data_IF_589644167034
#
_entry.id   IF_589644167034
#
_cell.length_a   1.000
_cell.length_b   1.000
_cell.length_c   1.000
_cell.angle_alpha   90.00
_cell.angle_beta   90.00
_cell.angle_gamma   90.00
#
_symmetry.space_group_name_H-M   'P 1'
#
loop_
_entity.id
_entity.type
_entity.pdbx_description
1 polymer ?
#
# COMPACT_ATOMS: atom_id res chain seq x y z
N UNK A 1 -45.42 23.01 -86.82
CA UNK A 1 -46.33 24.09 -86.62
C UNK A 1 -46.95 23.61 -85.19
N UNK A 2 -45.83 24.38 -84.53
CA UNK A 2 -46.96 25.27 -83.39
C UNK A 2 -45.65 25.28 -82.05
N UNK A 3 -46.00 26.68 -82.21
CA UNK A 3 -45.11 27.43 -81.21
C UNK A 3 -45.29 26.81 -79.60
N UNK A 4 -43.67 26.84 -79.15
CA UNK A 4 -43.65 26.84 -77.31
C UNK A 4 -43.30 27.87 -76.76
N UNK A 5 -43.74 28.65 -75.47
CA UNK A 5 -43.16 29.95 -74.63
C UNK A 5 -42.12 29.40 -74.12
N UNK A 6 -40.92 29.84 -73.81
CA UNK A 6 -40.07 29.87 -72.63
C UNK A 6 -40.41 30.59 -71.59
N UNK A 7 -40.51 29.77 -70.34
CA UNK A 7 -40.48 29.99 -69.04
C UNK A 7 -39.24 30.56 -68.44
N UNK A 8 -38.75 31.36 -67.93
CA UNK A 8 -37.44 32.03 -67.04
C UNK A 8 -37.84 31.97 -66.00
N UNK A 9 -37.65 31.32 -64.93
CA UNK A 9 -36.84 30.87 -63.85
C UNK A 9 -36.02 31.44 -63.45
N UNK A 10 -36.28 32.40 -62.57
CA UNK A 10 -35.16 32.84 -61.62
C UNK A 10 -35.14 32.33 -60.38
N UNK A 11 -34.29 31.86 -59.96
CA UNK A 11 -33.43 31.30 -59.38
C UNK A 11 -32.77 32.40 -57.99
N UNK A 12 -33.53 32.66 -57.51
CA UNK A 12 -32.80 33.28 -55.79
C UNK A 12 -32.11 32.60 -55.32
N UNK A 13 -30.98 32.44 -55.37
CA UNK A 13 -29.61 31.96 -54.38
C UNK A 13 -29.98 32.61 -52.86
N UNK A 14 -30.57 31.99 -52.15
CA UNK A 14 -30.32 32.87 -50.60
C UNK A 14 -28.80 32.22 -49.69
N UNK A 15 -28.33 32.78 -49.52
CA UNK A 15 -27.31 32.68 -48.65
C UNK A 15 -27.63 32.25 -47.27
N UNK A 16 -27.72 31.02 -46.85
CA UNK A 16 -27.69 30.79 -45.14
C UNK A 16 -26.40 30.61 -44.38
N UNK A 17 -25.98 31.57 -44.17
CA UNK A 17 -25.13 31.87 -43.20
C UNK A 17 -25.36 30.70 -42.11
N UNK A 18 -24.63 29.56 -41.80
CA UNK A 18 -24.28 28.87 -41.08
C UNK A 18 -23.70 28.98 -40.12
N UNK A 19 -23.70 29.98 -38.64
CA UNK A 19 -22.72 30.21 -37.50
C UNK A 19 -22.60 28.99 -36.82
N UNK A 20 -21.99 28.32 -37.03
CA UNK A 20 -21.27 26.60 -35.72
C UNK A 20 -20.50 27.88 -34.76
N UNK A 21 -21.38 27.47 -33.59
CA UNK A 21 -20.59 28.55 -32.74
C UNK A 21 -19.92 27.26 -32.12
N UNK A 22 -18.43 27.15 -32.08
CA UNK A 22 -17.67 26.05 -31.86
C UNK A 22 -17.36 26.27 -30.30
N UNK A 23 -18.16 25.55 -29.38
CA UNK A 23 -18.21 25.35 -27.65
C UNK A 23 -16.87 25.11 -27.81
N UNK A 24 -15.99 25.32 -27.56
CA UNK A 24 -14.74 25.07 -27.23
C UNK A 24 -14.76 24.74 -25.80
N UNK A 25 -15.23 23.67 -25.32
CA UNK A 25 -14.96 23.34 -23.85
C UNK A 25 -13.70 22.90 -23.19
N UNK A 26 -12.85 23.66 -22.71
CA UNK A 26 -11.69 23.71 -22.60
C UNK A 26 -11.94 22.44 -21.65
N UNK A 27 -11.98 21.33 -21.29
CA UNK A 27 -11.39 20.24 -20.54
C UNK A 27 -10.75 20.68 -20.11
N UNK A 28 -10.47 21.32 -18.56
CA UNK A 28 -9.71 21.49 -17.77
C UNK A 28 -9.04 19.86 -17.23
N UNK A 29 -7.83 19.29 -17.71
CA UNK A 29 -7.64 17.88 -17.32
C UNK A 29 -6.92 18.63 -16.16
N UNK A 30 -7.97 18.19 -14.68
CA UNK A 30 -7.47 18.16 -13.75
C UNK A 30 -6.33 17.18 -13.84
N UNK A 31 -5.09 18.00 -13.80
CA UNK A 31 -3.99 17.76 -13.62
C UNK A 31 -3.70 16.67 -12.50
N UNK A 32 -4.00 15.33 -12.41
CA UNK A 32 -4.34 14.17 -11.00
C UNK A 32 -3.15 15.04 -9.57
N UNK A 33 -3.09 15.54 -8.98
CA UNK A 33 -2.01 15.91 -8.23
C UNK A 33 -1.11 14.79 -7.99
N UNK A 34 -0.11 14.44 -9.21
CA UNK A 34 0.98 13.11 -8.53
C UNK A 34 0.61 12.29 -7.20
N UNK A 35 0.41 10.94 -7.11
CA UNK A 35 0.62 10.43 -6.02
C UNK A 35 2.14 11.05 -4.75
N UNK A 36 1.70 10.90 -3.49
CA UNK A 36 3.28 10.93 -2.98
C UNK A 36 4.13 9.59 -3.23
N UNK A 37 3.33 8.49 -3.52
CA UNK A 37 4.38 7.66 -3.67
C UNK A 37 4.66 7.23 -5.20
N UNK A 38 4.71 7.77 -6.22
CA UNK A 38 4.95 7.71 -7.14
C UNK A 38 6.59 8.16 -7.59
N UNK A 39 6.76 8.39 -7.02
CA UNK A 39 8.23 9.03 -6.94
C UNK A 39 9.43 8.27 -5.77
N UNK A 40 10.51 7.75 -5.80
CA UNK A 40 11.82 7.19 -5.03
C UNK A 40 11.30 7.90 -3.83
N UNK A 41 11.60 7.09 -2.63
CA UNK A 41 11.55 7.35 -1.33
C UNK A 41 12.62 7.24 -0.52
N UNK A 42 12.97 7.56 0.91
CA UNK A 42 13.43 7.46 1.21
C UNK A 42 12.77 7.84 2.96
N UNK A 43 13.49 7.08 4.13
CA UNK A 43 13.25 6.66 5.37
C UNK A 43 14.02 8.09 6.45
N UNK A 44 13.08 8.50 6.82
CA UNK A 44 14.43 9.19 7.87
C UNK A 44 13.80 9.00 9.20
N UNK A 45 14.36 8.44 10.38
CA UNK A 45 14.08 8.32 11.47
C UNK A 45 14.26 9.50 12.59
N UNK A 46 15.48 10.29 12.28
CA UNK A 46 15.51 10.91 13.05
C UNK A 46 16.34 11.99 11.96
N UNK A 47 15.92 13.41 11.89
CA UNK A 47 16.07 14.80 11.54
C UNK A 47 17.53 14.92 11.53
N UNK A 48 17.69 15.13 13.33
CA UNK A 48 19.31 15.41 13.48
C UNK A 48 20.12 14.41 13.07
N UNK A 49 20.02 13.29 12.92
CA UNK A 49 21.45 12.20 12.44
C UNK A 49 21.13 11.95 11.12
N UNK A 50 20.35 13.21 9.90
CA UNK A 50 19.98 13.15 8.61
C UNK A 50 21.32 14.07 8.43
N UNK A 51 22.96 14.22 8.00
CA UNK A 51 23.44 14.90 8.01
C UNK A 51 23.22 16.56 9.06
N UNK A 52 23.29 16.15 10.31
CA UNK A 52 23.60 16.71 11.17
C UNK A 52 21.91 17.81 11.23
N UNK A 53 21.10 17.34 10.72
CA UNK A 53 19.71 17.82 10.48
C UNK A 53 19.63 19.34 9.63
N UNK A 54 20.82 19.41 8.52
CA UNK A 54 21.15 19.99 8.05
C UNK A 54 19.87 19.82 6.50
N UNK A 55 19.21 20.68 6.51
CA UNK A 55 18.06 20.26 5.19
C UNK A 55 18.65 20.68 4.22
N UNK A 56 19.81 21.72 3.87
CA UNK A 56 20.11 22.12 2.84
C UNK A 56 21.23 21.23 2.23
N UNK A 57 21.50 20.33 3.06
CA UNK A 57 23.08 18.93 3.27
C UNK A 57 21.50 17.68 2.56
N UNK A 58 20.35 17.81 3.50
CA UNK A 58 19.41 16.60 2.94
C UNK A 58 19.05 17.23 1.40
N UNK A 59 18.53 17.87 1.16
CA UNK A 59 17.93 18.36 0.34
C UNK A 59 18.53 18.32 -1.14
N UNK A 60 20.12 18.64 -1.06
CA UNK A 60 20.93 17.78 -2.18
C UNK A 60 21.55 16.76 -2.24
N UNK A 61 21.40 15.76 -1.10
CA UNK A 61 21.60 14.27 -1.10
C UNK A 61 19.94 13.86 -1.41
N UNK A 62 19.22 14.19 -1.35
CA UNK A 62 18.03 13.70 -1.92
C UNK A 62 17.51 13.69 -3.60
N UNK A 63 18.38 14.84 -3.88
CA UNK A 63 18.10 14.87 -5.54
C UNK A 63 19.22 14.14 -5.69
N UNK A 64 20.42 14.34 -5.67
CA UNK A 64 21.42 13.43 -6.28
C UNK A 64 21.04 12.10 -6.63
N UNK A 65 20.58 11.35 -5.71
CA UNK A 65 20.06 10.18 -5.45
C UNK A 65 18.17 9.93 -6.14
N UNK A 66 17.89 10.56 -6.57
CA UNK A 66 16.55 10.56 -7.04
C UNK A 66 15.44 10.33 -6.36
N UNK A 67 16.07 10.47 -4.55
CA UNK A 67 14.68 10.81 -3.92
C UNK A 67 13.70 12.15 -3.92
N UNK A 68 12.29 11.88 -4.06
CA UNK A 68 11.19 13.05 -4.74
C UNK A 68 10.27 12.38 -3.36
N UNK A 69 10.18 11.73 -2.33
CA UNK A 69 9.67 11.94 -1.27
C UNK A 69 10.39 11.56 -0.10
N UNK A 70 10.00 12.25 1.07
CA UNK A 70 10.95 11.83 2.64
C UNK A 70 9.60 11.56 3.37
N UNK A 71 9.97 10.21 3.72
CA UNK A 71 9.16 9.88 4.99
C UNK A 71 9.62 9.86 6.55
N UNK A 72 9.08 10.60 6.98
CA UNK A 72 9.77 11.40 8.12
C UNK A 72 8.88 11.03 9.71
N UNK A 73 9.50 10.55 10.54
CA UNK A 73 8.81 9.95 11.84
C UNK A 73 8.51 11.23 12.26
N UNK A 74 7.17 11.08 12.53
CA UNK A 74 6.32 12.27 13.09
C UNK A 74 6.00 12.00 14.60
N UNK A 75 5.48 10.67 14.85
CA UNK A 75 5.15 10.17 16.20
C UNK A 75 5.51 8.64 16.39
N UNK A 76 5.52 8.13 17.60
CA UNK A 76 5.37 6.77 18.09
C UNK A 76 4.41 6.48 19.18
N UNK A 77 3.80 5.79 19.10
CA UNK A 77 3.17 5.63 19.74
C UNK A 77 1.92 6.72 20.00
N UNK A 78 1.67 7.17 21.10
CA UNK A 78 1.04 8.33 22.18
C UNK A 78 1.79 9.57 21.63
N UNK A 79 2.94 8.98 21.34
CA UNK A 79 3.67 10.55 21.53
C UNK A 79 4.18 11.53 19.81
N UNK A 80 3.78 12.56 19.75
CA UNK A 80 4.04 13.58 18.77
C UNK A 80 5.85 14.01 18.89
N UNK A 81 6.51 13.52 17.74
CA UNK A 81 7.88 13.83 17.38
C UNK A 81 7.73 15.77 17.08
N UNK A 82 8.68 16.67 17.49
CA UNK A 82 8.89 17.40 17.42
C UNK A 82 9.94 17.88 16.37
N UNK A 83 10.39 17.24 15.89
CA UNK A 83 11.10 17.21 14.33
C UNK A 83 10.27 17.51 13.39
N UNK A 84 8.93 16.30 13.37
CA UNK A 84 7.90 16.66 12.20
C UNK A 84 7.11 17.83 12.65
N UNK A 85 7.48 19.31 11.69
CA UNK A 85 6.96 20.37 11.88
C UNK A 85 6.33 20.89 11.19
N UNK A 86 5.82 22.02 10.63
CA UNK A 86 5.58 22.57 9.71
C UNK A 86 6.54 23.49 8.82
N UNK A 87 7.70 24.28 9.54
CA UNK A 87 8.56 25.05 9.26
C UNK A 87 9.37 23.76 8.22
N UNK A 88 9.49 22.51 8.83
CA UNK A 88 10.54 21.17 7.93
C UNK A 88 9.46 21.34 6.81
N UNK A 89 8.60 20.59 6.43
CA UNK A 89 7.55 20.42 5.71
C UNK A 89 7.39 21.44 4.94
N UNK A 90 7.14 22.82 4.84
CA UNK A 90 7.55 23.96 4.19
C UNK A 90 8.88 24.43 3.60
N UNK A 91 9.59 23.88 3.99
CA UNK A 91 11.11 24.05 3.50
C UNK A 91 11.79 23.09 1.99
N UNK A 92 10.72 21.74 3.02
CA UNK A 92 11.33 20.53 1.40
C UNK A 92 10.25 20.78 0.52
N UNK A 93 8.67 21.04 0.87
CA UNK A 93 8.00 21.02 -0.37
C UNK A 93 8.56 22.59 -1.16
N UNK A 94 9.17 23.55 -0.45
CA UNK A 94 9.75 24.42 -2.19
C UNK A 94 10.99 24.00 -2.33
N UNK A 95 11.61 22.80 -2.28
CA UNK A 95 12.62 22.04 -2.53
C UNK A 95 12.10 21.16 -3.65
N UNK A 96 10.55 20.89 -3.89
CA UNK A 96 9.81 20.02 -4.42
C UNK A 96 9.09 18.74 -3.90
N UNK A 97 10.20 18.39 -2.93
CA UNK A 97 10.16 16.74 -2.20
C UNK A 97 8.89 16.97 -1.57
N UNK A 98 7.85 15.78 -1.96
CA UNK A 98 6.81 15.21 -1.33
C UNK A 98 7.45 14.87 0.36
N UNK A 99 6.49 15.16 1.87
CA UNK A 99 6.59 14.74 3.08
C UNK A 99 5.79 14.36 3.45
N UNK A 100 6.04 12.62 3.84
CA UNK A 100 4.89 11.84 4.74
C UNK A 100 5.45 11.47 5.75
N UNK A 101 4.00 11.81 7.22
CA UNK A 101 4.63 11.65 8.33
C UNK A 101 4.77 9.99 8.51
N UNK A 102 5.64 9.71 9.18
CA UNK A 102 5.27 8.22 9.82
C UNK A 102 5.12 7.57 11.20
N UNK A 103 4.49 7.00 11.63
CA UNK A 103 4.51 6.54 12.91
C UNK A 103 4.60 5.07 13.24
N UNK A 104 5.42 4.67 14.33
CA UNK A 104 4.97 3.05 14.81
C UNK A 104 3.57 3.15 15.71
N UNK A 105 2.97 2.02 15.90
CA UNK A 105 1.80 2.13 16.13
C UNK A 105 1.85 0.89 16.75
N UNK A 106 1.23 0.49 18.25
CA UNK A 106 1.11 -0.14 19.50
C UNK A 106 -0.42 -0.99 19.37
N UNK A 107 -1.45 -0.51 19.21
CA UNK A 107 -2.29 -0.96 19.26
C UNK A 107 -3.34 -1.03 20.35
N UNK A 108 -2.42 -0.87 21.89
CA UNK A 108 -2.75 -0.21 23.00
C UNK A 108 -3.95 0.91 23.45
N UNK A 109 -3.57 2.06 22.66
CA UNK A 109 -4.09 3.02 22.93
C UNK A 109 -4.78 3.88 21.17
N UNK A 110 -5.48 3.06 20.66
CA UNK A 110 -5.62 3.22 18.98
C UNK A 110 -6.40 4.47 18.95
N UNK A 111 -7.05 5.41 19.98
CA UNK A 111 -8.01 6.57 19.57
C UNK A 111 -6.89 7.89 19.45
N UNK A 112 -5.91 7.15 20.85
CA UNK A 112 -4.75 8.42 20.95
C UNK A 112 -3.70 8.33 20.02
N UNK A 113 -2.95 7.22 19.88
CA UNK A 113 -2.56 6.66 18.64
C UNK A 113 -2.57 7.76 17.25
N UNK A 114 -4.28 7.41 16.99
CA UNK A 114 -4.73 8.21 15.58
C UNK A 114 -4.76 9.46 15.58
N UNK A 115 -4.51 10.30 16.69
CA UNK A 115 -4.85 11.14 16.82
C UNK A 115 -3.32 12.28 16.73
N UNK A 116 -2.08 11.12 17.20
CA UNK A 116 -0.85 11.47 16.63
C UNK A 116 -0.69 11.63 15.24
N UNK A 117 -0.92 10.41 14.92
CA UNK A 117 -0.97 9.84 12.99
C UNK A 117 -1.31 11.42 12.39
N UNK A 118 -2.89 11.72 13.02
CA UNK A 118 -3.95 12.92 12.04
C UNK A 118 -2.79 14.53 12.51
N UNK A 119 -2.21 14.41 13.18
CA UNK A 119 -1.36 15.71 13.55
C UNK A 119 -0.38 15.80 12.18
N UNK A 120 0.22 15.11 11.77
CA UNK A 120 1.18 15.15 10.67
C UNK A 120 0.37 16.18 9.23
N UNK A 121 -0.75 15.27 9.19
CA UNK A 121 -1.62 16.27 8.49
C UNK A 121 -1.59 17.78 8.74
N UNK A 122 -1.89 17.99 9.82
CA UNK A 122 -1.98 19.51 10.65
C UNK A 122 -0.31 20.53 10.13
N UNK A 123 0.41 19.00 10.40
CA UNK A 123 1.82 20.08 10.00
C UNK A 123 2.22 19.93 8.34
N UNK A 124 1.34 19.95 8.11
CA UNK A 124 0.78 19.99 5.87
C UNK A 124 2.18 18.59 5.08
N UNK A 125 1.66 17.65 6.05
CA UNK A 125 2.20 16.33 5.06
C UNK A 125 1.29 15.44 4.11
N UNK A 126 1.98 15.29 2.46
CA UNK A 126 1.47 15.07 1.71
C UNK A 126 -0.19 13.77 2.14
N UNK A 127 1.23 12.60 2.91
CA UNK A 127 0.54 11.55 3.06
C UNK A 127 1.05 10.96 4.45
N UNK A 128 0.77 10.24 5.40
CA UNK A 128 1.01 9.47 6.32
C UNK A 128 1.22 8.02 6.21
N UNK A 129 1.78 7.31 6.61
CA UNK A 129 2.47 5.85 6.89
C UNK A 129 1.64 5.18 8.33
N UNK A 130 1.18 4.10 8.34
CA UNK A 130 0.79 3.53 9.54
C UNK A 130 2.22 2.78 9.13
N UNK A 131 2.92 2.61 10.41
CA UNK A 131 4.03 1.52 10.57
C UNK A 131 3.77 0.73 11.78
N UNK A 132 2.58 -0.61 11.28
CA UNK A 132 2.01 -1.68 12.50
C UNK A 132 2.76 -3.31 12.20
N UNK A 133 2.97 -3.49 12.92
CA UNK A 133 3.59 -4.76 13.27
C UNK A 133 3.52 -5.59 14.02
N UNK A 134 3.69 -6.69 14.73
CA UNK A 134 3.57 -7.96 15.43
C UNK A 134 2.38 -7.17 16.74
N UNK A 135 2.66 -6.13 17.17
CA UNK A 135 1.69 -5.99 18.12
C UNK A 135 0.07 -5.85 17.78
N UNK A 136 -0.03 -5.42 16.70
CA UNK A 136 -1.63 -5.77 16.54
C UNK A 136 -1.83 -7.60 15.64
N UNK A 137 -1.06 -8.16 15.90
CA UNK A 137 -1.33 -10.13 15.51
C UNK A 137 -2.58 -9.79 16.60
N UNK A 138 -3.68 -10.30 15.78
CA UNK A 138 -5.09 -11.09 16.61
C UNK A 138 -6.08 -9.57 16.59
N UNK A 139 -5.21 -8.38 16.70
CA UNK A 139 -5.72 -6.97 17.55
C UNK A 139 -6.80 -6.87 16.10
N UNK A 140 -7.50 -6.95 15.55
CA UNK A 140 -8.59 -7.03 14.75
C UNK A 140 -9.49 -5.91 15.01
N UNK A 141 -9.76 -5.61 16.38
CA UNK A 141 -10.84 -4.39 17.41
C UNK A 141 -10.04 -3.31 17.12
N UNK A 142 -8.78 -3.32 17.78
CA UNK A 142 -7.42 -2.10 18.05
C UNK A 142 -7.31 -1.59 16.46
N UNK A 143 -7.37 -1.91 15.43
CA UNK A 143 -6.73 -1.66 14.12
C UNK A 143 -8.38 -1.19 13.52
N UNK A 144 -9.61 -1.94 13.86
CA UNK A 144 -10.27 -1.02 13.45
C UNK A 144 -10.82 -0.02 13.66
N UNK A 145 -10.83 0.16 15.39
CA UNK A 145 -10.63 1.63 16.15
C UNK A 145 -9.52 2.78 15.68
N UNK A 146 -8.54 2.18 15.35
CA UNK A 146 -7.53 2.78 15.08
C UNK A 146 -8.00 3.73 14.07
N UNK A 147 -8.03 2.76 13.04
CA UNK A 147 -8.27 3.57 11.59
C UNK A 147 -9.98 4.10 11.64
N UNK A 148 -10.68 3.85 12.15
CA UNK A 148 -12.00 4.72 12.11
C UNK A 148 -11.72 6.54 13.06
N UNK A 149 -10.73 6.13 13.96
CA UNK A 149 -10.75 7.60 14.12
C UNK A 149 -9.53 8.42 13.71
N UNK A 150 -8.63 7.39 12.97
CA UNK A 150 -7.89 8.38 12.13
C UNK A 150 -8.76 8.83 10.90
N UNK A 151 -9.28 8.69 9.76
CA UNK A 151 -10.04 8.94 9.34
C UNK A 151 -11.08 9.81 9.36
N UNK A 152 -11.52 9.47 10.57
CA UNK A 152 -12.56 10.68 11.00
C UNK A 152 -11.83 12.23 10.75
N UNK A 153 -10.23 12.12 11.31
CA UNK A 153 -9.25 13.23 11.74
C UNK A 153 -9.23 13.72 10.01
N UNK A 154 -8.99 12.95 9.94
CA UNK A 154 -7.83 13.15 8.00
C UNK A 154 -8.71 13.19 6.84
N UNK A 155 -10.00 12.86 6.95
CA UNK A 155 -10.89 12.64 5.81
C UNK A 155 -10.57 11.44 4.65
N UNK A 156 -11.44 11.01 4.30
CA UNK A 156 -11.10 9.58 3.21
C UNK A 156 -10.37 10.29 1.52
N UNK A 157 -10.17 11.40 1.41
CA UNK A 157 -9.18 11.85 0.45
C UNK A 157 -8.03 12.35 0.72
N UNK A 158 -7.51 12.01 2.10
CA UNK A 158 -5.97 11.97 2.81
C UNK A 158 -5.40 10.76 2.44
N UNK A 159 -4.29 10.95 1.41
CA UNK A 159 -3.78 9.42 1.40
C UNK A 159 -3.01 8.67 2.90
N UNK A 160 -3.34 7.59 2.72
CA UNK A 160 -2.93 7.37 3.91
C UNK A 160 -2.19 5.60 3.52
N UNK A 161 -0.79 5.27 3.89
CA UNK A 161 -0.59 3.77 3.78
C UNK A 161 -0.17 3.04 4.85
N UNK A 162 0.11 1.68 5.03
CA UNK A 162 0.19 0.62 5.35
C UNK A 162 1.52 0.22 5.36
N UNK A 163 2.72 0.40 6.36
CA UNK A 163 3.80 -0.55 5.70
C UNK A 163 4.00 -1.04 7.33
N UNK A 164 3.95 -2.91 6.63
CA UNK A 164 4.09 -3.59 7.67
C UNK A 164 4.71 -4.68 7.30
N UNK A 165 4.78 -6.29 7.36
CA UNK A 165 5.33 -7.17 7.25
C UNK A 165 5.50 -7.66 5.30
N UNK A 166 6.42 -8.37 5.00
CA UNK A 166 6.15 -8.56 3.37
C UNK A 166 5.24 -9.82 3.26
N UNK A 167 5.93 -10.60 4.33
CA UNK A 167 4.84 -11.93 3.63
C UNK A 167 3.78 -12.43 4.90
N UNK A 168 2.79 -12.06 4.12
CA UNK A 168 1.35 -12.03 4.56
C UNK A 168 1.11 -13.03 5.29
N UNK A 169 1.03 -14.13 4.77
CA UNK A 169 1.27 -15.46 5.48
C UNK A 169 2.39 -16.20 6.44
N UNK A 170 3.20 -15.35 6.96
CA UNK A 170 3.93 -15.47 7.74
C UNK A 170 3.12 -14.75 8.92
N UNK A 171 2.43 -13.87 9.02
CA UNK A 171 2.06 -13.23 9.58
C UNK A 171 0.13 -13.42 9.57
N UNK A 172 -0.46 -14.69 9.99
CA UNK A 172 -1.58 -14.86 9.06
C UNK A 172 -2.60 -14.04 10.12
N UNK A 173 -1.86 -13.90 11.40
CA UNK A 173 -3.25 -13.30 12.41
C UNK A 173 -2.90 -11.95 12.51
N UNK A 174 -2.01 -11.25 11.74
CA UNK A 174 -2.16 -9.52 11.52
C UNK A 174 -3.27 -9.27 10.59
N UNK A 175 -3.98 -7.76 11.23
CA UNK A 175 -5.08 -7.61 10.50
C UNK A 175 -5.24 -6.86 9.00
N UNK A 176 -4.45 -7.68 7.87
CA UNK A 176 -4.26 -6.62 6.65
C UNK A 176 -5.78 -6.51 6.44
N UNK A 177 -6.84 -7.29 6.10
CA UNK A 177 -8.14 -6.92 6.11
C UNK A 177 -8.96 -5.72 6.64
N UNK A 178 -8.38 -5.15 7.36
CA UNK A 178 -8.66 -4.21 8.25
C UNK A 178 -7.93 -3.06 7.76
N UNK A 179 -6.64 -2.52 7.94
CA UNK A 179 -5.57 -1.92 7.55
C UNK A 179 -5.58 -1.70 6.21
N UNK A 180 -6.02 -2.34 5.19
CA UNK A 180 -5.50 -2.35 3.93
C UNK A 180 -7.55 -2.23 3.13
N UNK A 181 -8.28 -2.97 4.09
CA UNK A 181 -9.74 -2.97 3.66
C UNK A 181 -10.44 -1.60 3.00
N UNK A 182 -11.40 -2.02 3.00
CA UNK A 182 -12.51 -0.34 2.58
C UNK A 182 -12.69 0.84 3.42
N UNK A 183 -12.44 2.04 2.87
CA UNK A 183 -12.00 3.18 3.88
C UNK A 183 -10.86 3.26 4.59
N UNK A 184 -10.12 1.88 4.71
CA UNK A 184 -8.79 2.71 5.45
C UNK A 184 -7.57 2.78 4.21
N UNK A 185 -6.42 2.45 4.27
CA UNK A 185 -5.42 2.78 3.43
C UNK A 185 -5.93 2.87 2.26
N UNK A 186 -5.14 3.91 1.55
CA UNK A 186 -4.86 3.69 0.20
C UNK A 186 -3.56 2.76 -0.69
N UNK A 187 -3.12 2.24 0.01
CA UNK A 187 -1.61 2.20 -0.46
C UNK A 187 -1.39 0.92 0.46
N UNK A 188 -0.01 0.55 -0.20
CA UNK A 188 0.36 -0.84 1.00
C UNK A 188 2.10 -0.65 0.85
N UNK A 189 2.55 -0.70 1.63
CA UNK A 189 4.47 -0.43 1.74
C UNK A 189 5.04 -1.40 2.84
N UNK A 190 5.11 -2.80 2.05
CA UNK A 190 5.56 -4.17 2.31
C UNK A 190 7.02 -3.83 2.72
N UNK A 191 7.69 -4.00 3.55
CA UNK A 191 9.41 -4.25 4.42
C UNK A 191 10.15 -5.11 3.73
N UNK A 192 9.96 -5.37 2.12
CA UNK A 192 11.28 -6.19 1.60
C UNK A 192 12.50 -5.81 2.10
N UNK A 193 13.01 -5.96 3.26
CA UNK A 193 14.16 -6.29 3.52
C UNK A 193 14.84 -8.01 3.70
N UNK A 194 15.55 -7.81 2.14
CA UNK A 194 15.36 -9.35 2.02
C UNK A 194 17.14 -10.04 2.17
N UNK A 195 18.01 -9.18 2.92
CA UNK A 195 19.11 -9.54 3.92
C UNK A 195 18.45 -10.08 5.09
N UNK A 196 17.82 -9.00 5.93
CA UNK A 196 16.97 -9.88 7.14
C UNK A 196 16.41 -10.97 7.41
N UNK A 197 15.78 -10.76 6.19
CA UNK A 197 14.69 -12.32 5.84
C UNK A 197 15.37 -13.33 5.57
N UNK A 198 16.54 -13.31 4.78
CA UNK A 198 17.51 -13.98 4.56
C UNK A 198 17.38 -14.49 3.08
N UNK A 199 16.62 -14.06 2.13
CA UNK A 199 16.05 -14.19 0.97
C UNK A 199 16.83 -13.63 -0.23
N UNK A 200 16.97 -14.35 -1.63
CA UNK A 200 17.12 -13.31 -2.37
C UNK A 200 16.08 -12.29 -2.64
N UNK A 201 16.81 -11.31 -3.52
CA UNK A 201 15.35 -10.17 -3.92
C UNK A 201 14.27 -10.63 -4.60
N UNK A 202 14.96 -11.54 -5.61
CA UNK A 202 13.89 -11.83 -6.70
C UNK A 202 12.76 -12.73 -5.96
N UNK A 203 13.37 -13.52 -4.83
CA UNK A 203 12.34 -14.17 -3.79
C UNK A 203 11.10 -13.36 -3.04
N UNK A 204 11.98 -12.31 -2.02
CA UNK A 204 11.39 -11.62 -1.64
C UNK A 204 10.99 -10.81 -2.33
N UNK A 205 10.81 -10.52 -3.63
CA UNK A 205 9.46 -9.47 -4.75
C UNK A 205 8.65 -10.72 -4.79
N UNK A 206 9.06 -11.68 -5.50
CA UNK A 206 8.10 -12.47 -5.90
C UNK A 206 7.03 -12.83 -5.07
N UNK A 207 7.63 -13.59 -3.57
CA UNK A 207 6.41 -13.86 -2.36
C UNK A 207 5.80 -12.42 -2.01
N UNK A 208 6.55 -11.41 -1.64
CA UNK A 208 5.83 -10.25 -1.50
C UNK A 208 4.56 -9.76 -2.48
N UNK A 209 4.51 -10.26 -3.58
CA UNK A 209 3.79 -9.74 -4.44
C UNK A 209 2.35 -10.70 -4.69
N UNK A 210 2.71 -12.21 -4.70
CA UNK A 210 1.95 -13.34 -4.49
C UNK A 210 0.87 -13.37 -3.42
N UNK A 211 1.42 -13.22 -2.02
CA UNK A 211 0.38 -12.90 -1.10
C UNK A 211 -0.36 -11.31 -0.76
N UNK A 212 0.64 -10.08 -1.15
CA UNK A 212 -0.11 -8.90 -0.67
C UNK A 212 -1.11 -8.73 -2.22
N UNK A 213 -0.76 -9.16 -3.34
CA UNK A 213 -1.79 -8.86 -4.51
C UNK A 213 -3.59 -8.62 -4.09
N UNK A 214 -3.70 -10.17 -3.47
CA UNK A 214 -5.30 -10.45 -2.78
C UNK A 214 -5.63 -9.25 -2.08
N UNK A 215 -5.11 -8.01 -1.72
CA UNK A 215 -5.93 -7.37 -0.95
C UNK A 215 -5.82 -5.87 -2.12
N UNK A 216 -5.71 -5.84 -3.25
CA UNK A 216 -6.26 -4.71 -3.95
C UNK A 216 -5.26 -3.33 -3.75
N UNK A 217 -4.42 -2.87 -3.21
CA UNK A 217 -3.45 -1.96 -2.63
C UNK A 217 -2.99 -1.95 -3.67
N UNK A 218 -2.14 -0.92 -4.49
CA UNK A 218 -1.43 -0.62 -5.42
C UNK A 218 0.45 -1.44 -4.03
N UNK A 219 0.99 -1.81 -4.30
CA UNK A 219 2.18 -2.17 -3.68
C UNK A 219 3.11 -0.81 -4.08
N UNK A 220 3.73 -0.49 -3.10
CA UNK A 220 5.19 0.66 -2.87
C UNK A 220 6.09 0.16 -2.15
N UNK A 221 7.32 -1.08 -2.60
CA UNK A 221 7.35 -1.37 -1.37
C UNK A 221 8.75 -0.50 -0.42
N UNK A 222 8.70 -0.76 0.77
CA UNK A 222 10.44 -0.15 1.43
C UNK A 222 11.50 -1.50 0.70
N UNK A 223 12.32 -0.89 0.75
CA UNK A 223 13.49 -1.69 0.41
C UNK A 223 14.52 -1.20 0.91
N UNK A 224 15.52 -2.36 1.48
CA UNK A 224 16.41 -2.14 2.10
C UNK A 224 17.68 -1.75 1.73
N UNK A 225 18.74 -0.55 2.78
CA UNK A 225 19.60 0.21 2.65
C UNK A 225 20.49 0.05 3.74
N UNK A 226 20.35 -0.50 4.93
CA UNK A 226 21.07 -1.01 6.16
C UNK A 226 21.32 -2.32 5.79
N UNK A 227 22.91 -3.06 6.83
CA UNK A 227 23.11 -4.23 6.60
C UNK A 227 24.10 -4.11 5.25
N UNK A 228 24.06 -2.61 4.72
CA UNK A 228 25.20 -3.15 3.24
C UNK A 228 25.00 -3.81 2.20
N UNK A 229 23.80 -3.60 1.60
CA UNK A 229 22.91 -4.60 0.42
C UNK A 229 24.24 -4.31 -0.97
N UNK A 230 24.48 -5.29 -1.49
CA UNK A 230 25.44 -5.22 -2.67
C UNK A 230 24.90 -4.04 -3.91
N UNK A 231 25.51 -3.20 -4.48
CA UNK A 231 25.02 -2.23 -5.30
C UNK A 231 24.21 -3.61 -6.43
N UNK A 232 24.55 -4.74 -6.55
CA UNK A 232 23.61 -5.63 -7.65
C UNK A 232 22.26 -5.44 -7.36
N UNK A 233 22.57 -6.25 -6.14
CA UNK A 233 21.03 -6.02 -5.22
C UNK A 233 19.58 -4.89 -5.17
N UNK A 234 20.76 -3.71 -4.65
CA UNK A 234 19.74 -2.38 -4.90
C UNK A 234 19.12 -2.40 -6.33
N UNK A 235 20.47 -2.92 -7.53
CA UNK A 235 19.99 -2.21 -8.89
C UNK A 235 18.50 -3.64 -9.12
N UNK A 236 19.13 -4.71 -9.01
CA UNK A 236 17.84 -5.46 -8.77
C UNK A 236 16.59 -5.34 -8.25
N UNK A 237 16.80 -4.66 -7.62
CA UNK A 237 15.26 -3.95 -6.70
C UNK A 237 14.80 -3.13 -7.66
N UNK A 238 15.42 -1.89 -8.01
CA UNK A 238 14.96 -0.66 -8.69
C UNK A 238 14.34 -1.46 -9.85
N UNK A 239 14.78 -2.61 -10.19
CA UNK A 239 14.59 -3.01 -11.82
C UNK A 239 13.48 -4.14 -11.73
N UNK A 240 12.96 -4.65 -11.14
CA UNK A 240 11.69 -5.22 -9.99
C UNK A 240 10.63 -4.22 -10.01
N UNK A 241 10.68 -3.38 -9.41
CA UNK A 241 9.86 -1.87 -9.13
C UNK A 241 9.45 -1.17 -10.34
N UNK A 242 11.11 -0.77 -11.55
CA UNK A 242 10.35 -0.05 -12.67
C UNK A 242 9.48 -1.33 -13.66
N UNK A 243 9.34 -2.57 -13.28
CA UNK A 243 8.63 -3.61 -14.19
C UNK A 243 7.27 -3.42 -13.65
N UNK A 244 7.18 -3.55 -12.36
CA UNK A 244 6.01 -3.40 -11.52
C UNK A 244 5.21 -2.13 -11.78
N UNK A 245 6.17 -0.92 -12.37
CA UNK A 245 5.65 0.33 -12.68
C UNK A 245 5.57 1.27 -11.41
N UNK A 246 5.85 0.93 -10.18
CA UNK A 246 6.04 1.54 -8.82
C UNK A 246 7.22 2.18 -8.54
N UNK A 247 7.50 3.02 -7.63
CA UNK A 247 8.39 3.81 -7.10
C UNK A 247 8.65 2.79 -5.84
N UNK A 248 10.23 2.27 -5.50
CA UNK A 248 10.94 1.96 -4.03
C UNK A 248 10.40 3.01 -3.42
N UNK A 249 10.60 3.03 -2.16
CA UNK A 249 11.02 3.73 -1.30
C UNK A 249 12.43 2.68 0.02
N UNK A 250 13.39 3.80 0.52
CA UNK A 250 14.76 2.96 1.39
C UNK A 250 14.28 3.31 2.42
N UNK A 251 14.92 1.93 3.31
CA UNK A 251 14.97 2.41 4.76
C UNK A 251 16.26 1.95 5.06
N UNK A 252 17.13 2.99 5.79
CA UNK A 252 16.71 3.52 6.04
C UNK A 252 17.70 4.92 6.05
N UNK A 253 17.60 6.32 5.66
CA UNK A 253 18.53 7.38 5.88
C UNK A 253 20.23 7.05 6.37
N UNK A 254 19.51 7.06 7.82
CA UNK A 254 21.34 7.21 8.55
C UNK A 254 21.88 5.81 8.56
N UNK A 255 21.41 4.94 8.03
CA UNK A 255 21.91 3.64 7.53
C UNK A 255 22.12 3.32 6.33
N UNK A 256 22.22 3.79 5.28
CA UNK A 256 22.51 4.41 3.57
C UNK A 256 24.17 4.31 3.36
N UNK A 257 24.52 3.78 3.17
CA UNK A 257 26.25 4.00 2.93
C UNK A 257 26.45 4.94 1.39
N UNK A 258 27.69 5.46 1.76
CA UNK A 258 28.17 6.40 0.53
C UNK A 258 27.90 5.70 -0.80
N UNK A 259 28.13 3.88 -0.91
CA UNK A 259 28.38 3.11 -1.97
C UNK A 259 26.28 3.10 -2.32
N UNK A 260 25.89 2.93 -1.53
CA UNK A 260 24.17 2.59 -1.73
C UNK A 260 23.51 3.76 -1.98
N UNK A 261 24.06 5.15 -1.58
CA UNK A 261 23.74 6.66 -2.34
C UNK A 261 23.68 6.42 -3.35
N UNK A 262 25.05 6.12 -4.06
CA UNK A 262 25.54 6.02 -5.53
C UNK A 262 24.63 5.55 -6.22
N UNK A 263 24.83 4.10 -5.62
CA UNK A 263 23.84 2.96 -6.54
C UNK A 263 22.28 3.72 -6.93
N UNK A 264 21.58 4.25 -5.64
CA UNK A 264 19.87 4.88 -6.08
C UNK A 264 20.37 5.59 -7.11
N UNK A 265 21.19 6.62 -7.27
CA UNK A 265 20.85 7.46 -7.96
C UNK A 265 21.19 7.33 -9.53
N UNK A 266 21.75 6.38 -9.44
CA UNK A 266 22.21 5.73 -11.19
C UNK A 266 21.17 5.45 -11.95
N UNK A 267 21.23 6.05 -12.93
CA UNK A 267 19.94 5.38 -14.46
C UNK A 267 19.94 4.21 -14.45
N UNK A 268 19.09 3.70 -14.59
CA UNK A 268 19.26 2.04 -15.02
C UNK A 268 18.28 2.15 -16.47
N UNK A 269 19.90 1.57 -17.01
CA UNK A 269 19.40 1.59 -18.56
C UNK A 269 18.74 0.31 -18.58
N UNK A 270 17.62 0.14 -19.75
CA UNK A 270 16.66 -1.40 -19.82
C UNK A 270 17.23 -2.68 -19.35
N UNK A 271 16.35 -3.64 -19.91
CA UNK A 271 16.97 -5.37 -19.45
C UNK A 271 16.18 -5.58 -18.46
N UNK A 272 14.65 -5.31 -18.85
CA UNK A 272 13.69 -5.69 -17.78
C UNK A 272 12.97 -7.21 -18.62
N UNK A 273 12.87 -7.47 -19.23
CA UNK A 273 12.50 -8.95 -19.78
C UNK A 273 12.22 -9.89 -18.93
N UNK A 274 13.61 -9.77 -18.21
CA UNK A 274 13.80 -10.87 -17.13
C UNK A 274 12.68 -10.93 -15.57
N UNK A 275 12.71 -9.89 -15.69
CA UNK A 275 11.37 -9.06 -14.21
C UNK A 275 10.35 -9.49 -14.66
N UNK A 276 9.76 -10.78 -14.43
CA UNK A 276 8.56 -11.03 -14.76
C UNK A 276 7.77 -10.68 -13.17
N UNK A 277 6.19 -10.09 -13.87
CA UNK A 277 5.38 -9.67 -12.48
C UNK A 277 4.88 -10.95 -12.29
N UNK A 278 4.37 -11.23 -10.96
CA UNK A 278 3.88 -12.20 -10.21
C UNK A 278 2.29 -12.40 -10.33
N UNK A 279 1.81 -12.91 -10.87
CA UNK A 279 0.22 -12.91 -11.53
C UNK A 279 -0.76 -13.94 -10.99
N UNK A 280 0.42 -14.57 -10.35
CA UNK A 280 -0.82 -16.05 -9.58
C UNK A 280 -1.18 -15.23 -8.15
N UNK A 281 -2.29 -15.73 -7.92
CA UNK A 281 -2.59 -15.37 -6.10
C UNK A 281 -2.59 -16.66 -5.43
N UNK A 282 -2.48 -16.37 -3.91
CA UNK A 282 -2.44 -17.78 -3.38
C UNK A 282 -3.63 -18.47 -3.27
N UNK A 283 -3.30 -19.71 -3.12
CA UNK A 283 -4.26 -21.02 -3.15
C UNK A 283 -4.29 -21.13 -1.56
N UNK A 284 -5.98 -21.00 -1.68
CA UNK A 284 -6.38 -21.19 -0.35
C UNK A 284 -7.81 -22.47 -0.32
N UNK A 285 -7.52 -23.28 0.35
CA UNK A 285 -8.68 -24.19 0.69
C UNK A 285 -9.52 -24.92 1.96
N UNK A 286 -9.58 -26.14 1.94
CA UNK A 286 -10.27 -26.34 3.44
C UNK A 286 -9.40 -26.44 4.80
N UNK A 287 -9.25 -25.88 5.77
CA UNK A 287 -8.15 -26.26 6.67
C UNK A 287 -7.34 -24.38 6.80
N UNK A 288 -7.31 -24.13 6.12
CA UNK A 288 -6.37 -22.73 6.16
C UNK A 288 -7.33 -21.67 7.29
N UNK A 289 -6.25 -21.06 7.66
CA UNK A 289 -6.88 -19.75 9.06
C UNK A 289 -5.49 -18.60 8.49
N UNK A 290 -6.51 -17.61 9.30
CA UNK A 290 -5.92 -16.23 9.12
C UNK A 290 -6.64 -14.83 8.27
N UNK A 291 -5.80 -14.16 8.32
CA UNK A 291 -6.95 -12.60 7.75
C UNK A 291 -6.84 -13.03 6.28
N UNK A 292 -6.15 -13.86 5.23
CA UNK A 292 -5.91 -14.30 3.68
C UNK A 292 -7.69 -14.79 4.24
N UNK A 293 -8.09 -15.55 5.02
CA UNK A 293 -9.14 -16.17 4.92
C UNK A 293 -10.36 -15.22 5.02
N UNK A 294 -10.13 -14.54 6.58
CA UNK A 294 -10.91 -13.22 6.55
C UNK A 294 -10.91 -12.91 5.03
N UNK A 295 -10.32 -12.20 4.57
CA UNK A 295 -10.75 -11.07 3.48
C UNK A 295 -11.57 -12.04 2.19
N UNK A 296 -11.06 -13.06 2.16
CA UNK A 296 -11.98 -14.02 1.17
C UNK A 296 -13.65 -14.36 1.57
N UNK A 297 -13.49 -14.72 3.11
CA UNK A 297 -14.89 -14.50 3.48
C UNK A 297 -15.48 -13.01 3.38
N UNK A 298 -15.31 -11.55 3.54
CA UNK A 298 -15.53 -10.51 3.27
C UNK A 298 -16.21 -10.39 2.07
N UNK A 299 -15.89 -10.55 1.17
CA UNK A 299 -15.74 -10.62 -0.55
C UNK A 299 -16.78 -11.78 -0.56
N UNK A 300 -16.83 -12.97 -0.20
CA UNK A 300 -18.09 -13.57 -0.14
C UNK A 300 -19.30 -13.36 0.19
N UNK A 301 -19.13 -12.66 1.33
CA UNK A 301 -20.26 -12.20 1.82
C UNK A 301 -20.89 -10.88 1.07
N UNK A 302 -19.84 -10.00 0.26
CA UNK A 302 -19.63 -8.90 -0.48
C UNK A 302 -20.39 -9.40 -2.04
N UNK A 303 -20.50 -11.22 -2.29
CA UNK A 303 -21.47 -11.59 -3.02
C UNK A 303 -22.69 -12.11 -3.05
N UNK A 304 -22.83 -11.84 -1.66
CA UNK A 304 -24.31 -12.00 -1.10
C UNK A 304 -24.52 -13.64 -0.14
N UNK A 305 -23.04 -14.03 0.05
CA UNK A 305 -23.14 -15.53 0.55
C UNK A 305 -23.83 -15.31 2.21
N UNK A 306 -24.71 -16.16 2.83
CA UNK A 306 -24.42 -16.30 4.19
C UNK A 306 -23.66 -16.89 4.83
N UNK A 307 -22.97 -16.44 5.48
CA UNK A 307 -21.77 -16.68 5.82
C UNK A 307 -20.88 -15.97 6.72
N UNK A 308 -20.69 -16.69 7.90
CA UNK A 308 -19.82 -16.00 9.27
C UNK A 308 -18.15 -15.52 8.69
N UNK A 309 -17.93 -14.47 8.91
CA UNK A 309 -15.95 -13.96 8.90
C UNK A 309 -15.43 -14.98 9.94
N UNK A 310 -14.83 -15.87 9.80
CA UNK A 310 -14.40 -16.13 11.01
C UNK A 310 -12.62 -16.44 11.03
N UNK A 311 -12.16 -16.15 9.92
CA UNK A 311 -10.90 -16.28 10.01
C UNK A 311 -10.25 -18.02 9.44
N UNK A 312 -11.24 -18.76 9.09
CA UNK A 312 -11.27 -20.15 9.15
C UNK A 312 -11.62 -20.55 8.18
N UNK A 313 -11.22 -21.34 7.24
CA UNK A 313 -11.82 -21.99 6.13
C UNK A 313 -11.95 -23.41 6.40
N UNK A 314 -13.34 -23.08 6.93
CA UNK A 314 -14.59 -24.32 7.52
C UNK A 314 -15.05 -24.88 6.36
N UNK A 315 -16.26 -25.36 6.62
CA UNK A 315 -17.35 -26.51 5.61
C UNK A 315 -18.27 -25.33 5.39
N UNK A 316 -18.56 -24.27 6.27
CA UNK A 316 -19.03 -23.20 5.47
C UNK A 316 -18.62 -22.26 4.02
N UNK A 317 -17.26 -21.80 4.51
CA UNK A 317 -16.74 -21.53 3.37
C UNK A 317 -16.38 -22.28 1.86
N UNK A 318 -16.09 -23.60 2.18
CA UNK A 318 -16.35 -24.47 1.28
C UNK A 318 -17.10 -24.50 0.31
N UNK A 319 -18.55 -24.18 1.04
CA UNK A 319 -19.78 -24.52 0.57
C UNK A 319 -20.19 -23.26 -0.13
N UNK A 320 -19.69 -22.16 0.24
CA UNK A 320 -19.76 -20.64 0.03
C UNK A 320 -18.93 -20.69 -0.99
N UNK A 321 -17.62 -20.82 -1.81
CA UNK A 321 -16.42 -20.72 -2.45
C UNK A 321 -17.08 -22.03 -3.93
N UNK A 322 -17.82 -23.22 -3.10
CA UNK A 322 -18.06 -24.05 -4.36
C UNK A 322 -19.66 -23.24 -5.08
N UNK A 323 -20.39 -22.77 -4.62
CA UNK A 323 -21.77 -21.70 -5.06
C UNK A 323 -21.23 -20.81 -5.45
N UNK A 324 -20.49 -20.03 -5.69
CA UNK A 324 -19.37 -18.57 -6.33
C UNK A 324 -19.25 -19.30 -7.69
N UNK A 325 -17.86 -20.54 -7.59
CA UNK A 325 -17.95 -21.11 -8.65
C UNK A 325 -18.79 -21.72 -9.42
N UNK A 326 -19.74 -22.11 -9.19
CA UNK A 326 -20.67 -22.50 -10.58
C UNK A 326 -21.57 -21.13 -10.50
N UNK A 327 -21.63 -20.62 -10.48
CA UNK A 327 -21.91 -19.48 -10.76
C UNK A 327 -21.62 -18.26 -11.80
N UNK A 328 -20.45 -18.54 -11.32
CA UNK A 328 -19.18 -18.02 -12.13
C UNK A 328 -19.05 -18.58 -13.74
N UNK A 329 -19.52 -20.07 -13.44
CA UNK A 329 -18.90 -20.89 -14.73
C UNK A 329 -17.56 -21.51 -14.24
N UNK A 330 -16.74 -21.52 -13.06
CA UNK A 330 -15.51 -22.07 -12.63
C UNK A 330 -15.83 -23.37 -12.25
N UNK A 331 -14.72 -24.54 -12.18
CA UNK A 331 -14.73 -25.79 -11.34
C UNK A 331 -14.96 -25.18 -10.07
N UNK A 332 -16.01 -25.85 -9.61
CA UNK A 332 -16.68 -25.63 -8.66
C UNK A 332 -16.11 -27.02 -7.26
N UNK A 333 -14.44 -27.07 -7.14
CA UNK A 333 -13.89 -27.58 -6.03
C UNK A 333 -13.83 -27.15 -4.61
N UNK A 334 -13.99 -26.32 -4.94
CA UNK A 334 -14.04 -25.05 -3.52
C UNK A 334 -12.75 -24.81 -2.57
N UNK A 335 -11.60 -24.38 -3.97
CA UNK A 335 -10.73 -24.46 -3.58
C UNK A 335 -10.68 -22.94 -4.30
N UNK A 336 -9.64 -21.71 -3.63
CA UNK A 336 -9.72 -20.55 -4.37
C UNK A 336 -8.58 -20.35 -4.55
N UNK A 337 -8.28 -20.84 -5.94
CA UNK A 337 -6.51 -20.57 -6.65
C UNK A 337 -7.08 -18.82 -7.10
N UNK A 338 -5.94 -18.88 -8.48
CA UNK A 338 -5.98 -17.39 -8.92
C UNK A 338 -7.16 -17.33 -10.00
N UNK A 339 -8.28 -18.11 -10.54
CA UNK A 339 -8.88 -17.77 -11.39
C UNK A 339 -10.33 -17.61 -10.16
N UNK A 340 -10.51 -18.16 -9.09
CA UNK A 340 -11.32 -18.03 -8.26
C UNK A 340 -11.18 -16.40 -7.94
N UNK A 341 -9.96 -16.07 -7.33
CA UNK A 341 -9.49 -15.17 -6.37
C UNK A 341 -9.89 -13.53 -7.58
N UNK A 342 -9.30 -14.17 -9.02
CA UNK A 342 -9.46 -13.01 -10.17
C UNK A 342 -11.56 -12.63 -10.35
N UNK A 343 -12.17 -13.30 -9.56
CA UNK A 343 -13.42 -13.15 -9.95
C UNK A 343 -13.89 -12.34 -8.68
N UNK A 344 -13.53 -13.28 -7.68
CA UNK A 344 -14.17 -12.68 -6.34
C UNK A 344 -13.57 -10.82 -5.67
N UNK A 345 -12.26 -10.60 -6.23
CA UNK A 345 -11.52 -9.35 -6.12
C UNK A 345 -12.54 -8.47 -6.84
N UNK A 346 -13.43 -8.83 -7.79
CA UNK A 346 -14.21 -7.88 -8.32
C UNK A 346 -15.82 -7.44 -7.68
N UNK A 347 -15.56 -8.19 -6.71
CA UNK A 347 -16.91 -7.81 -5.58
C UNK A 347 -16.07 -7.66 -4.78
N UNK A 348 -17.23 -6.04 -4.21
CA UNK A 348 -16.51 -5.07 -3.05
C UNK A 348 -17.01 -5.72 -2.06
N UNK A 349 -15.59 -6.07 -0.55
CA UNK A 349 -15.59 -6.73 0.12
C UNK A 349 -16.33 -5.93 1.34
N UNK A 350 -17.39 -6.69 2.13
CA UNK A 350 -18.31 -6.13 2.86
C UNK A 350 -17.12 -5.46 4.41
N UNK A 351 -17.30 -4.15 4.93
CA UNK A 351 -16.38 -4.05 5.58
C UNK A 351 -16.78 -4.24 7.29
N UNK A 352 -16.46 -5.01 7.54
CA UNK A 352 -16.59 -5.72 9.22
C UNK A 352 -16.42 -4.58 10.26
N UNK A 353 -17.40 -4.71 11.33
CA UNK A 353 -17.32 -3.95 12.29
C UNK A 353 -16.48 -4.55 13.36
N UNK A 354 -15.43 -4.72 14.18
CA UNK A 354 -14.16 -5.36 14.41
C UNK A 354 -14.62 -4.93 16.15
N UNK A 355 -15.20 -3.88 16.34
CA UNK A 355 -15.17 -3.13 18.22
C UNK A 355 -16.82 -2.97 18.28
N UNK A 356 -17.72 -4.02 17.71
CA UNK A 356 -19.10 -4.85 17.80
C UNK A 356 -18.54 -6.01 19.04
N UNK A 357 -20.10 -6.51 19.76
CA UNK A 357 -20.12 -7.36 20.69
C UNK A 357 -20.16 -8.64 19.68
N UNK A 358 -20.36 -8.83 18.62
CA UNK A 358 -20.01 -10.02 18.11
C UNK A 358 -18.73 -10.57 17.51
N UNK A 359 -18.03 -9.43 17.28
CA UNK A 359 -16.59 -9.53 17.00
C UNK A 359 -15.48 -10.06 18.36
N UNK A 360 -15.90 -9.92 19.33
CA UNK A 360 -15.07 -9.74 20.47
C UNK A 360 -15.12 -10.90 20.79
N UNK A 361 -16.13 -12.22 20.45
CA UNK A 361 -16.03 -13.07 20.24
C UNK A 361 -15.05 -14.45 19.25
N UNK A 362 -14.63 -13.69 18.24
CA UNK A 362 -13.68 -14.21 17.53
C UNK A 362 -12.23 -13.81 17.82
N UNK A 363 -11.87 -13.08 18.34
CA UNK A 363 -11.02 -12.49 18.96
C UNK A 363 -10.01 -13.33 20.22
N UNK A 364 -11.58 -13.63 20.95
CA UNK A 364 -11.20 -14.79 22.09
C UNK A 364 -11.35 -16.65 21.34
N UNK A 365 -11.08 -16.71 19.90
CA UNK A 365 -11.09 -17.94 19.69
C UNK A 365 -9.72 -17.98 18.85
N UNK A 366 -8.89 -16.73 18.73
CA UNK A 366 -7.60 -16.85 18.20
C UNK A 366 -6.64 -17.12 19.36
N UNK A 367 -6.58 -18.56 19.86
CA UNK A 367 -5.06 -19.14 20.96
C UNK A 367 -4.46 -19.38 19.44
N UNK A 368 -3.45 -18.75 18.99
CA UNK A 368 -1.98 -18.77 18.00
C UNK A 368 -1.94 -20.52 17.64
N UNK A 369 -2.21 -21.01 16.83
CA UNK A 369 -1.55 -22.18 15.83
C UNK A 369 -0.13 -22.29 16.21
N UNK A 370 -0.28 -23.52 17.20
CA UNK A 370 1.19 -23.56 16.99
C UNK A 370 2.16 -24.06 15.76
N UNK A 371 3.17 -23.28 16.15
CA UNK A 371 3.71 -22.99 14.52
C UNK A 371 4.20 -24.40 13.94
N UNK A 372 4.01 -24.61 12.66
CA UNK A 372 4.46 -25.31 12.03
C UNK A 372 6.11 -25.58 12.44
N UNK A 373 6.28 -26.54 13.09
CA UNK A 373 7.75 -27.27 13.04
C UNK A 373 8.20 -27.08 11.77
N UNK A 374 8.57 -26.05 11.01
CA UNK A 374 9.85 -26.01 9.69
C UNK A 374 10.39 -25.75 10.64
N UNK A 375 12.18 -26.82 10.17
CA UNK A 375 13.46 -27.06 10.58
C UNK A 375 14.52 -25.85 10.24
N UNK A 376 14.69 -24.83 11.16
CA UNK A 376 16.12 -23.98 11.00
C UNK A 376 15.59 -22.88 10.49
N UNK A 377 14.22 -22.24 10.84
CA UNK A 377 14.70 -20.33 10.74
C UNK A 377 14.90 -19.83 11.71
N UNK A 378 16.15 -19.41 11.71
CA UNK A 378 16.44 -18.00 12.52
C UNK A 378 14.77 -17.20 13.13
N UNK A 379 14.81 -17.20 14.54
CA UNK A 379 13.38 -16.27 15.13
C UNK A 379 13.79 -14.63 14.77
N UNK A 380 13.10 -14.18 13.46
CA UNK A 380 13.12 -12.70 13.28
C UNK A 380 12.55 -11.65 14.30
N UNK A 381 11.85 -12.56 15.28
CA UNK A 381 11.72 -11.50 16.40
C UNK A 381 12.39 -11.17 17.39
N UNK A 382 13.62 -11.21 16.97
CA UNK A 382 14.75 -10.77 18.29
C UNK A 382 15.29 -9.18 17.03
N UNK A 383 15.61 -9.35 15.54
CA UNK A 383 16.18 -8.50 15.07
C UNK A 383 15.66 -7.38 14.18
N UNK A 384 14.47 -7.05 14.39
CA UNK A 384 14.01 -6.09 13.79
C UNK A 384 13.32 -5.26 15.42
N UNK A 385 13.33 -6.14 16.11
CA UNK A 385 13.19 -5.06 17.38
C UNK A 385 14.64 -4.89 18.23
N UNK A 386 15.74 -5.25 17.45
CA UNK A 386 17.44 -5.22 17.96
C UNK A 386 17.83 -4.08 17.19
N UNK A 387 17.28 -2.77 16.51
CA UNK A 387 17.88 -1.82 16.61
C UNK A 387 17.43 -0.80 17.54
N UNK A 388 19.04 -0.80 18.34
CA UNK A 388 19.27 -0.25 19.52
C UNK A 388 18.83 0.81 19.42
N UNK A 389 17.63 1.29 20.16
CA UNK A 389 17.09 2.80 20.73
C UNK A 389 18.03 3.54 20.92
N UNK A 390 19.07 4.34 20.42
CA UNK A 390 19.77 5.10 20.26
C UNK A 390 19.63 5.85 21.43
N UNK A 391 20.45 6.05 22.78
CA UNK A 391 20.08 6.64 24.38
C UNK A 391 19.45 8.00 23.97
N UNK A 392 18.45 8.10 24.61
CA UNK A 392 17.96 8.96 24.59
C UNK A 392 18.39 10.45 25.43
N UNK A 393 18.68 11.33 25.01
CA UNK A 393 19.69 12.09 26.18
C UNK A 393 18.64 12.31 27.44
#
# INVERSE_FOLDING_TARGET
MTHVPNLHIRLFAGLIAAVVLALSVSASADTAKASPYDRNGMWIWYVSSSHDGDLTRIIKRARKSDIGTLYIKSGDGTDTWSQFNKPLVNRLHRAGLKVCGWQFVYGDHPGKEAKVSAAAKNRGADCFVIDAEADYEGNYSGADRYIRALRKRVGQRFPISLSSFPYTDYHPSFPYSVFLGPGAATANLPQIYWKAIGDTVRESVEHTWYWNDIYERTIFPVGQTYENPRAKELTHFRRYMDNYGVAPSWWSWQETSNSSWSTLGLDLDGGFNRYQRVTDKPTMEAGDRGDQVVWLQQHLVGDGADLEITGIYGGGTKRAVKKFQRARGLEADGVTGTQTWNRLLRIEPVRVNWSGARSRRMAGASSAPSEPRSANTPSVRNEIAGAKKPGQP
#
